data_IF_203456159889
#
_entry.id   IF_203456159889
#
_cell.length_a   1.000
_cell.length_b   1.000
_cell.length_c   1.000
_cell.angle_alpha   90.00
_cell.angle_beta   90.00
_cell.angle_gamma   90.00
#
_symmetry.space_group_name_H-M   'P 1'
#
loop_
_entity.id
_entity.type
_entity.pdbx_description
1 polymer ?
#
# COMPACT_ATOMS: atom_id res chain seq x y z
N UNK A 1 34.13 25.54 33.74
CA UNK A 1 33.91 24.63 34.42
C UNK A 1 33.40 23.46 33.57
N UNK A 2 33.68 22.16 34.50
CA UNK A 2 33.67 20.98 34.02
C UNK A 2 32.61 20.28 34.26
N UNK A 3 31.19 19.38 33.47
CA UNK A 3 30.46 18.81 33.45
C UNK A 3 30.43 17.38 33.27
N UNK A 4 30.02 16.28 33.25
CA UNK A 4 29.44 14.83 32.89
C UNK A 4 28.45 15.11 32.66
N UNK A 5 28.34 14.61 31.12
CA UNK A 5 27.42 14.53 30.64
C UNK A 5 27.00 13.03 30.37
N UNK A 6 25.71 12.42 31.28
CA UNK A 6 25.01 10.95 30.93
C UNK A 6 24.08 11.55 29.86
N UNK A 7 24.98 10.74 28.74
CA UNK A 7 24.43 11.25 26.90
C UNK A 7 23.83 9.58 26.57
N UNK A 8 22.61 9.09 25.53
CA UNK A 8 22.45 8.39 24.80
C UNK A 8 21.43 8.59 24.00
N UNK A 9 21.44 8.02 23.05
CA UNK A 9 21.05 8.45 21.56
C UNK A 9 19.09 7.96 21.77
N UNK A 10 18.52 8.87 21.30
CA UNK A 10 16.86 8.24 21.39
C UNK A 10 16.58 7.30 20.24
N UNK A 11 16.17 6.56 20.73
CA UNK A 11 15.47 5.55 20.21
C UNK A 11 16.46 4.19 21.11
N UNK A 12 17.35 4.07 21.79
CA UNK A 12 18.36 3.36 22.29
C UNK A 12 17.82 3.03 23.90
N UNK A 13 18.02 2.17 24.66
CA UNK A 13 17.56 1.36 25.53
C UNK A 13 18.66 2.63 26.72
N UNK A 14 17.79 3.48 27.44
CA UNK A 14 19.32 4.63 27.80
C UNK A 14 20.15 4.02 29.34
N UNK A 15 19.69 3.02 29.86
CA UNK A 15 20.29 2.01 31.08
C UNK A 15 21.27 1.32 30.05
N UNK A 16 21.48 0.66 29.02
CA UNK A 16 22.08 -0.26 28.41
C UNK A 16 23.20 0.61 27.46
N UNK A 17 22.63 1.50 27.09
CA UNK A 17 23.55 1.88 25.94
C UNK A 17 23.29 3.58 26.17
N UNK A 18 24.03 4.06 27.66
CA UNK A 18 24.55 5.42 27.77
C UNK A 18 25.83 5.52 27.53
N UNK A 19 26.68 6.68 27.49
CA UNK A 19 27.81 7.04 27.49
C UNK A 19 27.94 7.94 28.37
N UNK A 20 29.14 8.62 28.75
CA UNK A 20 29.51 9.77 29.25
C UNK A 20 30.45 11.04 28.50
N UNK A 21 29.94 11.63 28.79
CA UNK A 21 30.93 13.04 28.02
C UNK A 21 30.82 13.95 28.88
N UNK A 22 32.72 14.28 29.11
CA UNK A 22 33.55 15.41 29.91
C UNK A 22 33.48 16.01 29.24
N UNK A 23 32.74 17.31 29.57
CA UNK A 23 32.52 18.81 29.05
C UNK A 23 33.52 19.72 29.59
N UNK A 24 34.23 20.27 29.34
CA UNK A 24 35.05 21.35 29.65
C UNK A 24 34.89 22.44 29.00
N UNK A 25 34.24 23.41 29.59
CA UNK A 25 33.48 24.69 29.21
C UNK A 25 34.43 25.85 28.81
N UNK A 26 35.49 26.07 29.03
CA UNK A 26 36.62 26.66 28.72
C UNK A 26 37.49 26.29 27.07
N UNK A 27 36.96 24.77 26.73
CA UNK A 27 37.56 23.81 25.40
C UNK A 27 36.06 24.33 24.72
N UNK A 28 34.97 23.79 25.21
CA UNK A 28 33.48 23.86 24.03
C UNK A 28 32.85 25.10 24.80
N UNK A 29 32.87 25.58 23.96
CA UNK A 29 31.96 26.97 23.96
C UNK A 29 30.60 27.01 23.55
N UNK A 30 30.40 26.47 22.98
CA UNK A 30 29.16 26.72 21.86
C UNK A 30 28.55 24.91 21.83
N UNK A 31 27.07 24.56 21.89
CA UNK A 31 26.25 23.41 21.45
C UNK A 31 26.48 23.12 20.16
N UNK A 32 26.79 23.93 18.83
CA UNK A 32 27.35 23.36 17.84
C UNK A 32 28.91 22.47 18.05
N UNK A 33 29.90 23.14 18.60
CA UNK A 33 31.34 22.31 19.19
C UNK A 33 30.92 20.69 20.01
N UNK A 34 29.56 21.06 20.86
CA UNK A 34 29.49 19.78 21.35
C UNK A 34 28.77 19.01 20.78
N UNK A 35 27.82 19.06 19.66
CA UNK A 35 27.46 18.19 18.63
C UNK A 35 28.50 17.13 18.08
N UNK A 36 29.43 18.65 17.15
CA UNK A 36 30.54 17.56 16.93
C UNK A 36 31.38 16.82 17.70
N UNK A 37 31.62 17.36 18.66
CA UNK A 37 32.56 16.16 19.53
C UNK A 37 31.78 14.92 19.91
N UNK A 38 30.38 15.11 20.05
CA UNK A 38 29.76 13.78 20.33
C UNK A 38 29.64 12.93 19.27
N UNK A 39 29.52 13.96 18.08
CA UNK A 39 29.46 12.95 17.09
C UNK A 39 31.06 12.04 16.93
N UNK A 40 31.81 13.04 16.67
CA UNK A 40 33.05 12.83 16.76
C UNK A 40 33.58 11.46 17.98
N UNK A 41 33.17 11.43 18.88
CA UNK A 41 33.38 10.28 19.82
C UNK A 41 32.51 9.39 19.82
N UNK A 42 31.46 9.01 19.89
CA UNK A 42 30.34 7.90 18.98
C UNK A 42 30.56 7.61 17.67
N UNK A 43 31.44 8.18 16.94
CA UNK A 43 31.60 7.98 15.63
C UNK A 43 30.38 8.02 14.83
N UNK A 44 29.52 8.91 14.87
CA UNK A 44 28.52 8.83 14.66
C UNK A 44 28.35 9.65 13.13
N UNK A 45 27.67 8.61 12.25
CA UNK A 45 27.75 9.25 10.52
C UNK A 45 26.70 10.22 9.90
N UNK A 46 26.74 11.39 10.56
CA UNK A 46 25.56 12.43 10.43
C UNK A 46 26.38 13.66 10.69
N UNK A 47 25.73 14.87 9.90
CA UNK A 47 26.26 16.15 10.35
C UNK A 47 25.83 16.52 11.50
N UNK A 48 26.37 17.98 12.17
CA UNK A 48 26.02 18.40 13.34
C UNK A 48 25.03 19.06 13.18
N UNK A 49 24.30 19.66 12.16
CA UNK A 49 23.32 20.19 11.56
C UNK A 49 22.31 19.37 12.16
N UNK A 50 21.80 17.83 11.76
CA UNK A 50 21.30 16.77 12.19
C UNK A 50 21.05 16.45 13.34
N UNK A 51 22.26 16.75 14.34
CA UNK A 51 21.72 16.13 15.61
C UNK A 51 20.94 17.67 16.58
N UNK A 52 20.07 16.91 17.29
CA UNK A 52 19.42 17.34 18.38
C UNK A 52 20.02 17.43 19.38
N UNK A 53 19.90 18.33 20.52
CA UNK A 53 20.77 17.67 22.15
C UNK A 53 19.59 18.82 22.93
N UNK A 54 18.62 17.66 24.14
CA UNK A 54 17.89 17.69 24.81
C UNK A 54 18.68 17.70 26.19
N UNK A 55 18.23 18.99 26.75
CA UNK A 55 18.47 18.41 28.51
C UNK A 55 17.35 17.80 28.92
N UNK A 56 17.24 16.95 29.69
CA UNK A 56 16.89 15.92 30.51
C UNK A 56 16.82 16.45 32.25
N UNK A 57 15.84 16.23 33.08
CA UNK A 57 16.02 16.03 33.94
C UNK A 57 15.42 14.42 34.96
N UNK A 58 16.11 13.75 34.59
CA UNK A 58 15.80 12.29 35.03
C UNK A 58 17.03 11.67 35.71
N UNK A 59 15.93 10.99 37.17
CA UNK A 59 17.02 10.39 37.62
C UNK A 59 17.48 8.84 37.19
N UNK A 60 18.73 9.08 37.21
CA UNK A 60 19.14 7.34 36.67
C UNK A 60 19.24 6.09 37.55
N UNK A 61 19.06 6.89 38.65
CA UNK A 61 19.72 5.82 39.81
C UNK A 61 18.55 6.78 40.86
N UNK A 62 18.23 5.01 42.12
CA UNK A 62 16.77 4.86 42.49
C UNK A 62 15.69 5.03 42.44
N UNK A 63 15.42 4.57 41.20
CA UNK A 63 13.95 4.55 40.54
C UNK A 63 13.64 2.93 40.51
N UNK A 64 11.87 2.28 40.71
CA UNK A 64 11.76 1.52 40.33
C UNK A 64 11.98 0.89 38.86
N UNK A 65 11.47 -0.88 39.37
CA UNK A 65 11.61 -1.20 37.80
C UNK A 65 10.71 -0.85 36.80
N UNK A 66 9.37 -0.50 37.42
CA UNK A 66 8.05 -0.25 36.58
C UNK A 66 8.61 1.19 35.99
N UNK A 67 8.98 2.18 36.80
CA UNK A 67 9.22 3.97 36.16
C UNK A 67 10.83 3.79 35.33
N UNK A 68 11.58 2.42 35.25
CA UNK A 68 12.48 2.28 34.33
C UNK A 68 11.98 1.50 33.32
N UNK A 69 10.83 0.75 32.96
CA UNK A 69 10.34 0.19 31.98
C UNK A 69 9.22 1.83 31.07
N UNK A 70 9.02 2.38 32.21
CA UNK A 70 8.29 3.56 31.28
C UNK A 70 9.00 4.49 30.61
N UNK A 71 10.62 4.45 31.24
CA UNK A 71 11.58 5.44 30.68
C UNK A 71 12.14 4.70 29.64
N UNK A 72 12.33 3.36 29.16
CA UNK A 72 12.39 2.57 28.33
C UNK A 72 11.80 2.67 27.32
N UNK A 73 10.44 2.91 27.65
CA UNK A 73 9.48 2.85 26.15
C UNK A 73 9.17 4.19 25.67
N UNK A 74 9.44 5.15 26.67
CA UNK A 74 9.79 6.46 26.15
C UNK A 74 10.59 6.47 25.17
N UNK A 75 12.19 6.08 25.94
CA UNK A 75 13.16 6.78 24.98
C UNK A 75 13.16 5.94 23.68
N UNK A 76 12.80 4.79 23.82
CA UNK A 76 12.75 3.80 22.69
C UNK A 76 11.94 4.07 21.48
N UNK A 77 11.05 4.95 22.02
CA UNK A 77 10.36 5.38 21.12
C UNK A 77 11.02 6.67 20.36
N UNK A 78 11.50 6.52 18.52
CA UNK A 78 11.71 7.44 18.36
C UNK A 78 11.33 9.07 17.83
N UNK A 79 9.33 8.39 18.07
CA UNK A 79 9.05 9.50 17.69
C UNK A 79 8.10 10.82 18.97
N UNK A 80 9.12 10.19 19.93
CA UNK A 80 8.53 10.65 21.43
C UNK A 80 8.50 12.16 21.39
N UNK A 81 7.78 13.19 22.28
CA UNK A 81 7.47 14.83 21.89
C UNK A 81 8.56 15.14 23.57
N UNK A 82 10.01 14.51 23.53
CA UNK A 82 10.98 15.10 24.38
C UNK A 82 10.54 16.11 25.56
N UNK A 83 9.94 16.95 24.73
CA UNK A 83 9.59 18.29 25.25
C UNK A 83 9.00 18.15 26.05
N UNK A 84 7.03 17.49 26.06
CA UNK A 84 6.12 17.01 27.13
C UNK A 84 6.33 15.92 27.96
N UNK A 85 6.73 14.68 27.20
CA UNK A 85 7.14 13.25 28.36
C UNK A 85 7.92 13.52 28.42
N UNK A 86 9.23 14.04 28.81
CA UNK A 86 10.15 13.97 29.20
C UNK A 86 10.96 15.27 30.38
N UNK A 87 10.36 16.21 29.90
CA UNK A 87 10.40 17.64 30.47
C UNK A 87 11.98 17.95 29.77
N UNK A 88 12.00 17.67 28.76
CA UNK A 88 12.83 17.94 27.57
C UNK A 88 13.44 19.02 27.05
N UNK A 89 14.36 20.03 27.62
CA UNK A 89 14.68 21.57 26.90
C UNK A 89 15.38 21.11 26.22
N UNK A 90 15.42 21.51 24.42
CA UNK A 90 16.42 21.26 23.13
C UNK A 90 17.79 22.77 23.41
N UNK A 91 18.60 22.20 23.05
CA UNK A 91 20.05 23.13 23.52
C UNK A 91 20.11 23.87 22.14
N UNK A 92 19.88 25.02 22.40
CA UNK A 92 20.00 25.89 21.00
C UNK A 92 21.72 26.35 20.58
N UNK A 93 21.83 26.01 19.32
CA UNK A 93 23.58 25.76 18.60
C UNK A 93 24.65 27.16 18.85
N UNK A 94 24.33 27.93 19.70
CA UNK A 94 24.29 29.87 19.57
C UNK A 94 25.74 29.52 20.79
N UNK A 95 25.62 29.64 21.67
CA UNK A 95 26.37 29.51 22.80
C UNK A 95 25.91 29.03 24.22
N UNK A 96 27.14 28.49 25.03
CA UNK A 96 26.39 28.03 25.85
C UNK A 96 26.92 28.65 27.61
N UNK A 97 25.97 28.63 28.21
CA UNK A 97 25.92 29.82 29.76
C UNK A 97 26.93 29.03 30.81
N UNK A 98 27.03 29.50 31.36
CA UNK A 98 27.52 28.59 33.04
C UNK A 98 26.84 27.97 33.03
N UNK A 99 25.61 28.14 33.55
CA UNK A 99 24.47 27.73 34.19
C UNK A 99 23.83 26.66 33.28
N UNK A 100 23.84 26.04 32.03
CA UNK A 100 23.01 25.28 31.13
C UNK A 100 22.78 24.06 31.95
N UNK A 101 23.79 23.18 32.28
CA UNK A 101 23.89 21.95 32.52
C UNK A 101 23.57 22.21 34.67
N UNK A 102 23.47 22.38 34.80
CA UNK A 102 23.31 23.19 36.41
C UNK A 102 21.91 22.65 36.91
N UNK A 103 22.03 20.99 37.66
CA UNK A 103 20.94 20.56 38.05
C UNK A 103 20.89 20.63 39.76
N UNK A 104 19.68 20.81 40.53
CA UNK A 104 19.68 21.32 41.75
C UNK A 104 20.32 20.01 42.01
N UNK A 105 20.20 18.83 42.23
CA UNK A 105 21.02 18.08 43.09
C UNK A 105 22.04 17.28 42.89
N UNK A 106 22.52 17.44 41.69
CA UNK A 106 24.44 17.16 41.93
C UNK A 106 24.94 17.99 40.27
N UNK A 107 25.56 18.88 41.20
CA UNK A 107 26.22 20.87 40.35
C UNK A 107 26.99 19.94 38.84
N UNK A 108 27.17 18.55 38.74
CA UNK A 108 28.52 17.97 37.99
C UNK A 108 28.14 17.26 37.09
N UNK A 109 26.92 16.52 37.21
CA UNK A 109 25.89 15.28 35.96
C UNK A 109 24.90 15.74 35.62
N UNK A 110 25.12 16.04 34.56
CA UNK A 110 23.42 16.18 33.61
C UNK A 110 23.20 15.26 32.50
N UNK A 111 21.82 14.92 32.28
CA UNK A 111 21.22 14.22 31.31
C UNK A 111 20.93 15.25 30.03
N UNK A 112 21.76 14.19 28.73
CA UNK A 112 21.29 14.47 27.81
C UNK A 112 20.76 13.80 26.53
N UNK A 113 19.90 13.42 25.99
CA UNK A 113 19.05 12.73 24.77
C UNK A 113 19.89 13.81 23.37
N UNK A 114 20.24 12.68 22.91
CA UNK A 114 21.22 12.75 21.00
C UNK A 114 20.09 12.11 20.51
N UNK A 115 19.35 13.50 20.28
CA UNK A 115 18.57 12.89 18.96
C UNK A 115 19.44 13.57 17.22
N UNK A 116 19.03 11.94 16.90
CA UNK A 116 19.38 11.92 15.45
C UNK A 116 18.28 12.76 14.09
N UNK A 117 18.77 13.58 13.72
CA UNK A 117 17.47 14.23 12.49
C UNK A 117 17.30 13.50 11.15
N UNK A 118 16.94 12.57 11.07
CA UNK A 118 16.87 11.93 9.39
C UNK A 118 16.53 13.36 9.01
N UNK A 119 16.93 13.81 7.78
CA UNK A 119 17.10 15.18 6.81
C UNK A 119 16.06 16.04 7.19
N UNK A 120 15.64 16.94 7.73
CA UNK A 120 14.81 18.12 8.14
C UNK A 120 14.07 17.88 7.31
N UNK A 121 12.74 18.94 8.38
CA UNK A 121 11.11 18.51 7.81
C UNK A 121 11.20 19.76 7.24
N UNK A 122 10.27 19.96 5.86
CA UNK A 122 9.82 21.01 5.41
C UNK A 122 8.65 21.35 6.12
N UNK A 123 7.90 22.32 6.16
CA UNK A 123 6.87 23.01 7.15
C UNK A 123 5.38 22.29 6.51
N UNK A 124 4.66 21.74 7.67
CA UNK A 124 3.07 21.54 7.67
C UNK A 124 2.83 19.89 6.96
N UNK A 125 3.58 19.15 7.63
CA UNK A 125 2.94 17.98 7.99
C UNK A 125 1.99 17.94 9.00
N UNK A 126 0.33 18.58 8.45
CA UNK A 126 -0.82 18.08 8.99
C UNK A 126 -0.48 16.17 9.45
N UNK A 127 -0.90 16.43 10.93
CA UNK A 127 -1.04 14.81 11.15
C UNK A 127 -2.46 14.05 10.29
N UNK A 128 -2.53 14.76 9.36
CA UNK A 128 -3.98 14.16 8.61
C UNK A 128 -3.51 13.73 8.02
N UNK A 129 -3.76 12.08 7.83
CA UNK A 129 -3.23 10.64 6.59
C UNK A 129 -3.18 11.82 5.51
N UNK A 130 -2.12 11.21 4.75
CA UNK A 130 -1.70 11.36 2.84
C UNK A 130 -2.92 11.61 2.12
N UNK A 131 -3.89 10.40 2.83
CA UNK A 131 -4.80 9.99 1.72
C UNK A 131 -4.41 9.30 0.16
N UNK A 132 -3.49 9.31 0.36
CA UNK A 132 -2.41 8.06 -0.68
C UNK A 132 -2.55 6.68 -0.29
N UNK A 133 -2.90 5.78 -1.24
CA UNK A 133 -3.78 4.34 -1.71
C UNK A 133 -1.95 4.04 -1.72
N UNK A 134 -1.80 2.72 -1.07
CA UNK A 134 -0.67 1.37 -1.21
C UNK A 134 -1.33 0.50 -1.22
N UNK A 135 -1.45 0.23 -2.51
CA UNK A 135 -2.16 -1.25 -3.01
C UNK A 135 -1.11 -2.72 -3.16
N UNK A 136 -1.77 -3.55 -2.46
CA UNK A 136 -1.14 -4.73 -2.21
C UNK A 136 -2.16 -6.26 -2.68
N UNK A 137 -1.40 -6.68 -3.64
CA UNK A 137 -2.58 -7.98 -4.74
C UNK A 137 -2.04 -8.89 -4.31
N UNK A 138 -2.47 -10.07 -4.12
CA UNK A 138 -2.30 -11.37 -3.98
C UNK A 138 -3.20 -11.90 -5.14
N UNK A 139 -2.27 -11.74 -6.26
CA UNK A 139 -3.22 -12.01 -7.43
C UNK A 139 -3.42 -13.25 -7.71
N UNK A 140 -2.70 -14.76 -7.37
CA UNK A 140 -3.14 -15.85 -7.53
C UNK A 140 -4.68 -16.49 -6.77
N UNK A 141 -4.68 -15.32 -5.10
CA UNK A 141 -5.45 -15.58 -4.59
C UNK A 141 -7.21 -14.94 -5.40
N UNK A 142 -6.70 -13.76 -5.80
CA UNK A 142 -7.72 -13.15 -6.37
C UNK A 142 -8.33 -13.86 -7.32
N UNK A 143 -7.75 -14.36 -8.79
CA UNK A 143 -8.16 -15.10 -9.80
C UNK A 143 -8.64 -16.16 -9.57
N UNK A 144 -7.76 -17.14 -9.01
CA UNK A 144 -8.40 -18.05 -8.16
C UNK A 144 -9.77 -17.99 -7.65
N UNK A 145 -10.09 -17.70 -6.92
CA UNK A 145 -11.42 -17.26 -6.39
C UNK A 145 -12.49 -16.17 -7.28
N UNK A 146 -12.23 -15.61 -7.59
CA UNK A 146 -13.01 -14.65 -8.99
C UNK A 146 -13.41 -15.47 -10.07
N UNK A 147 -12.46 -16.15 -10.70
CA UNK A 147 -12.76 -17.44 -11.26
C UNK A 147 -14.18 -18.27 -10.96
N UNK A 148 -13.89 -18.62 -9.86
CA UNK A 148 -14.72 -19.77 -9.53
C UNK A 148 -16.28 -19.21 -8.82
N UNK A 149 -16.36 -17.98 -8.67
CA UNK A 149 -17.26 -16.94 -8.40
C UNK A 149 -17.77 -16.67 -9.70
N UNK A 150 -17.23 -16.28 -10.53
CA UNK A 150 -18.09 -15.51 -11.89
C UNK A 150 -18.29 -16.74 -13.46
N UNK A 151 -17.66 -17.67 -13.02
CA UNK A 151 -18.09 -19.06 -13.77
C UNK A 151 -19.45 -19.11 -13.37
N UNK A 152 -20.01 -19.45 -11.94
CA UNK A 152 -21.20 -20.08 -11.45
C UNK A 152 -22.43 -18.41 -11.74
N UNK A 153 -21.63 -17.47 -11.93
CA UNK A 153 -23.03 -16.70 -12.05
C UNK A 153 -23.07 -16.38 -13.09
N UNK A 154 -22.05 -16.11 -14.37
CA UNK A 154 -22.06 -15.83 -15.92
C UNK A 154 -22.15 -16.70 -16.68
N UNK A 155 -22.00 -18.68 -16.02
CA UNK A 155 -22.39 -19.49 -16.59
C UNK A 155 -21.57 -19.42 -17.73
N UNK A 156 -20.31 -19.62 -17.66
CA UNK A 156 -19.10 -19.45 -18.29
C UNK A 156 -17.95 -20.26 -17.87
N UNK A 157 -16.98 -21.37 -18.57
CA UNK A 157 -15.48 -21.87 -18.03
C UNK A 157 -14.97 -21.01 -17.56
N UNK A 158 -14.20 -21.29 -16.71
CA UNK A 158 -13.33 -20.64 -15.76
C UNK A 158 -12.06 -20.27 -16.45
N UNK A 159 -11.57 -21.73 -17.54
CA UNK A 159 -10.26 -21.10 -18.70
C UNK A 159 -10.64 -20.22 -19.77
N UNK A 160 -12.16 -19.30 -19.79
CA UNK A 160 -12.64 -18.28 -20.69
C UNK A 160 -12.40 -16.94 -19.96
N UNK A 161 -12.03 -17.28 -18.68
CA UNK A 161 -12.22 -15.61 -17.70
C UNK A 161 -10.58 -15.14 -17.94
N UNK A 162 -10.40 -13.94 -17.90
CA UNK A 162 -9.45 -13.43 -17.76
C UNK A 162 -10.10 -12.12 -17.02
N UNK A 163 -8.98 -11.34 -16.08
CA UNK A 163 -9.29 -9.85 -15.33
C UNK A 163 -7.72 -9.55 -15.86
N UNK A 164 -8.45 -8.43 -16.30
CA UNK A 164 -8.21 -6.79 -16.85
C UNK A 164 -7.17 -6.32 -15.59
N UNK A 165 -5.76 -5.97 -15.48
CA UNK A 165 -5.24 -5.71 -13.87
C UNK A 165 -5.14 -4.13 -13.87
N UNK A 166 -5.43 -3.63 -14.56
CA UNK A 166 -4.89 -2.29 -14.79
C UNK A 166 -6.34 -1.90 -14.81
N UNK A 167 -7.42 -2.66 -14.91
CA UNK A 167 -8.92 -1.85 -14.22
C UNK A 167 -9.27 -2.52 -13.13
N UNK A 168 -8.96 -3.80 -12.38
CA UNK A 168 -8.79 -3.85 -11.48
C UNK A 168 -8.34 -2.68 -10.12
N UNK A 169 -6.83 -2.22 -10.78
CA UNK A 169 -6.67 -1.73 -9.99
C UNK A 169 -6.65 0.09 -10.42
N UNK A 170 -7.37 0.44 -11.05
CA UNK A 170 -8.47 1.58 -11.23
C UNK A 170 -9.75 1.09 -10.28
N UNK A 171 -10.46 0.58 -10.26
CA UNK A 171 -11.42 0.03 -9.45
C UNK A 171 -10.73 0.55 -8.33
N UNK A 172 -9.62 -0.54 -7.93
CA UNK A 172 -9.44 -0.07 -6.30
C UNK A 172 -9.03 1.58 -5.42
N UNK A 173 -8.32 1.87 -6.59
CA UNK A 173 -7.95 3.66 -6.65
C UNK A 173 -9.63 4.54 -6.59
N UNK A 174 -9.70 4.16 -7.75
CA UNK A 174 -11.55 5.13 -7.91
C UNK A 174 -10.72 6.40 -7.78
N UNK A 175 -10.22 6.77 -8.55
CA UNK A 175 -9.54 7.81 -9.01
C UNK A 175 -8.91 8.48 -7.67
N UNK A 176 -8.31 7.90 -6.51
CA UNK A 176 -7.47 8.28 -6.01
C UNK A 176 -5.96 8.48 -6.22
N UNK A 177 -5.09 9.13 -5.54
CA UNK A 177 -3.83 9.00 -5.67
C UNK A 177 -3.27 7.69 -5.17
N UNK A 178 -1.85 6.94 -5.85
CA UNK A 178 -1.49 6.17 -5.67
C UNK A 178 -0.45 6.30 -4.57
N UNK A 179 0.22 6.00 -3.99
CA UNK A 179 1.25 6.80 -2.26
C UNK A 179 2.80 5.77 -2.67
N UNK A 180 2.26 4.79 -3.47
CA UNK A 180 3.94 3.58 -3.76
C UNK A 180 3.71 3.21 -4.84
N UNK A 181 4.70 2.17 -5.42
CA UNK A 181 4.98 1.17 -6.49
C UNK A 181 3.37 0.32 -5.83
N UNK A 182 2.79 -0.58 -6.94
CA UNK A 182 2.30 -0.95 -6.26
C UNK A 182 2.45 -2.35 -6.57
N UNK A 183 2.00 -3.32 -5.49
CA UNK A 183 2.95 -5.00 -4.97
C UNK A 183 1.89 -5.69 -5.40
N UNK A 184 2.62 -7.08 -6.44
CA UNK A 184 1.91 -7.60 -6.99
C UNK A 184 2.60 -9.49 -6.56
N UNK A 185 1.90 -10.01 -5.59
CA UNK A 185 2.30 -11.74 -5.11
C UNK A 185 1.62 -12.31 -5.54
N UNK A 186 2.21 -13.72 -6.38
CA UNK A 186 1.93 -14.78 -6.88
C UNK A 186 2.08 -15.15 -8.51
N UNK A 187 0.38 -15.03 -9.08
CA UNK A 187 0.76 -14.70 -10.99
C UNK A 187 1.22 -13.64 -11.36
N UNK A 188 1.73 -14.03 -12.17
CA UNK A 188 1.98 -12.23 -12.53
C UNK A 188 0.93 -12.14 -13.77
N UNK A 189 0.62 -10.76 -13.71
CA UNK A 189 -0.01 -10.53 -15.20
C UNK A 189 0.40 -10.01 -16.28
N UNK A 190 -0.59 -11.00 -17.52
CA UNK A 190 -0.10 -11.10 -18.88
C UNK A 190 0.50 -9.97 -19.57
N UNK A 191 1.77 -10.06 -20.30
CA UNK A 191 2.69 -8.58 -21.06
C UNK A 191 2.12 -8.09 -21.38
N UNK A 192 0.39 -8.10 -22.00
CA UNK A 192 0.05 -7.80 -22.81
C UNK A 192 -1.50 -6.78 -22.29
N UNK A 193 -1.08 -7.21 -20.66
CA UNK A 193 -2.36 -6.59 -19.58
C UNK A 193 -2.14 -5.05 -19.66
N UNK A 194 -3.48 -4.66 -19.64
CA UNK A 194 -3.75 -2.86 -19.92
C UNK A 194 -2.91 -2.62 -18.33
N UNK A 195 -2.41 -3.32 -17.20
CA UNK A 195 -1.61 -3.01 -15.82
C UNK A 195 -0.63 -2.50 -16.27
N UNK A 196 0.36 -2.62 -17.52
CA UNK A 196 1.68 -2.15 -17.60
C UNK A 196 1.55 -0.23 -18.09
N UNK A 197 0.31 -0.12 -19.26
CA UNK A 197 0.45 1.14 -19.65
C UNK A 197 -0.47 2.17 -18.40
N UNK A 198 -1.01 1.62 -17.89
CA UNK A 198 -1.79 2.34 -16.42
C UNK A 198 -0.70 2.74 -15.46
N UNK A 199 0.10 1.79 -14.95
CA UNK A 199 1.62 2.11 -14.00
C UNK A 199 2.31 2.91 -14.67
N UNK A 200 2.58 2.63 -15.98
CA UNK A 200 3.74 4.34 -16.58
C UNK A 200 2.94 5.11 -16.54
N UNK A 201 1.37 5.41 -16.48
CA UNK A 201 1.07 6.23 -16.59
C UNK A 201 0.54 7.13 -15.28
N UNK A 202 0.82 6.69 -14.11
CA UNK A 202 1.09 6.66 -12.71
C UNK A 202 2.00 7.48 -12.20
N UNK A 203 3.39 6.76 -13.30
CA UNK A 203 4.52 7.24 -13.21
C UNK A 203 5.48 6.21 -11.89
N UNK A 204 4.50 4.78 -11.88
CA UNK A 204 4.96 3.37 -11.10
C UNK A 204 5.45 2.56 -12.06
N UNK A 205 6.01 1.55 -10.99
CA UNK A 205 6.98 0.62 -11.33
C UNK A 205 6.14 -0.73 -11.04
N UNK A 206 6.08 -1.81 -11.69
CA UNK A 206 5.61 -3.17 -11.06
C UNK A 206 6.79 -3.57 -10.23
N UNK A 207 6.53 -4.42 -8.93
CA UNK A 207 7.44 -4.93 -8.31
C UNK A 207 6.49 -6.11 -8.36
N UNK A 208 6.76 -7.19 -9.05
CA UNK A 208 5.86 -8.76 -8.97
C UNK A 208 7.01 -9.52 -8.79
N UNK A 209 6.40 -10.14 -7.33
CA UNK A 209 7.29 -11.38 -6.70
C UNK A 209 6.83 -12.98 -7.56
N UNK A 210 7.29 -13.27 -8.20
CA UNK A 210 6.90 -14.65 -9.39
C UNK A 210 6.19 -15.67 -7.88
N UNK A 211 5.42 -16.66 -8.06
CA UNK A 211 5.86 -17.87 -7.55
C UNK A 211 6.48 -18.87 -7.85
N UNK A 212 7.86 -19.51 -7.73
CA UNK A 212 8.67 -20.59 -8.18
C UNK A 212 7.83 -21.88 -8.34
N UNK A 213 7.89 -22.63 -8.93
CA UNK A 213 7.30 -23.61 -9.59
C UNK A 213 7.93 -25.26 -8.74
N UNK A 214 8.86 -24.11 -7.87
CA UNK A 214 9.65 -25.39 -6.55
C UNK A 214 9.61 -25.03 -5.49
N UNK A 215 8.19 -25.61 -4.62
CA UNK A 215 7.77 -25.76 -3.41
C UNK A 215 8.55 -24.68 -2.30
N UNK A 216 8.41 -23.08 -2.92
CA UNK A 216 8.72 -22.37 -1.65
C UNK A 216 7.03 -21.68 -2.01
N UNK A 217 6.53 -22.12 -1.23
CA UNK A 217 5.26 -21.62 -1.53
C UNK A 217 5.00 -20.62 0.17
N UNK A 218 5.83 -21.04 0.83
CA UNK A 218 5.75 -20.27 2.19
C UNK A 218 6.71 -18.83 1.89
N UNK A 219 8.07 -18.70 1.38
CA UNK A 219 8.74 -17.31 1.06
C UNK A 219 7.79 -16.21 0.44
N UNK A 220 6.60 -16.61 -0.88
CA UNK A 220 6.15 -15.60 -1.53
C UNK A 220 4.94 -15.17 -1.03
N UNK A 221 4.32 -16.43 -0.08
CA UNK A 221 2.96 -15.91 0.54
C UNK A 221 3.44 -14.42 2.19
N UNK A 222 4.68 -14.48 2.19
CA UNK A 222 5.02 -14.15 3.22
C UNK A 222 5.86 -12.79 2.89
N UNK A 223 6.14 -12.57 1.89
CA UNK A 223 6.52 -11.29 1.15
C UNK A 223 5.43 -10.14 0.73
N UNK A 224 4.23 -10.36 0.72
CA UNK A 224 3.11 -9.27 0.82
C UNK A 224 2.83 -8.79 2.20
N UNK A 225 2.76 -9.46 2.87
CA UNK A 225 3.31 -8.91 3.81
C UNK A 225 4.53 -8.34 5.25
N UNK A 226 5.40 -8.46 4.59
CA UNK A 226 6.34 -8.20 4.72
C UNK A 226 6.70 -7.21 3.96
N UNK A 227 5.75 -6.51 2.81
CA UNK A 227 5.49 -5.21 1.77
C UNK A 227 5.06 -4.31 2.41
N UNK A 228 3.97 -5.24 3.22
CA UNK A 228 2.73 -4.27 4.06
C UNK A 228 4.00 -3.57 5.08
N UNK A 229 4.64 -4.64 5.60
CA UNK A 229 5.23 -3.83 7.11
C UNK A 229 5.85 -3.00 6.80
N UNK A 230 6.99 -3.39 5.91
CA UNK A 230 8.00 -1.73 5.33
C UNK A 230 7.37 -0.71 4.85
N UNK A 231 6.04 -1.02 4.24
CA UNK A 231 5.13 0.29 3.95
C UNK A 231 4.96 1.22 5.16
N UNK A 232 4.56 0.41 6.39
CA UNK A 232 4.18 0.95 7.46
C UNK A 232 5.45 1.74 8.09
N UNK A 233 6.83 0.97 7.92
CA UNK A 233 7.97 1.96 8.47
C UNK A 233 8.43 2.38 7.71
N UNK A 234 8.74 2.76 6.51
CA UNK A 234 8.99 3.80 5.71
C UNK A 234 8.14 4.89 5.68
N UNK A 235 6.72 4.94 5.85
CA UNK A 235 6.43 6.32 5.58
C UNK A 235 5.59 6.41 7.10
N UNK A 236 6.20 7.87 7.10
CA UNK A 236 6.24 8.84 8.30
C UNK A 236 5.06 9.39 8.41
N UNK A 237 3.99 9.39 7.76
CA UNK A 237 2.72 9.45 7.44
C UNK A 237 1.94 8.74 7.14
N UNK A 238 0.63 7.99 7.67
CA UNK A 238 -0.08 6.87 7.13
C UNK A 238 -0.80 7.53 6.11
N UNK A 239 -0.88 6.20 5.05
CA UNK A 239 -2.07 6.91 3.43
C UNK A 239 -3.23 5.35 4.29
N UNK A 240 -3.55 5.29 3.26
CA UNK A 240 -4.62 3.99 3.25
C UNK A 240 -3.68 2.73 2.55
N UNK A 241 -4.06 1.73 3.22
CA UNK A 241 -3.82 0.39 2.80
C UNK A 241 -5.28 -0.27 2.18
N UNK A 242 -4.72 -0.78 0.80
CA UNK A 242 -5.83 -1.42 0.16
C UNK A 242 -4.65 -2.59 -0.21
N UNK A 243 -5.60 -3.68 0.73
CA UNK A 243 -5.26 -4.86 0.35
C UNK A 243 -6.10 -5.82 -0.36
N UNK A 244 -5.92 -6.81 -1.58
CA UNK A 244 -6.28 -7.19 -2.55
C UNK A 244 -6.53 -8.76 -2.49
N UNK A 245 -6.77 -9.36 -1.28
CA UNK A 245 -6.52 -11.02 -0.73
C UNK A 245 -7.98 -11.31 0.24
N UNK A 246 -7.85 -12.38 0.68
CA UNK A 246 -9.33 -13.02 1.19
C UNK A 246 -8.47 -13.47 2.49
N UNK A 247 -6.97 -14.37 2.58
CA UNK A 247 -6.43 -14.75 3.75
C UNK A 247 -6.68 -14.36 4.95
N UNK A 248 -6.78 -15.03 6.16
CA UNK A 248 -6.74 -14.63 7.24
C UNK A 248 -5.05 -14.19 7.77
N UNK A 249 -4.20 -14.71 7.53
CA UNK A 249 -2.64 -14.63 7.83
C UNK A 249 -2.27 -13.50 6.98
N UNK A 250 -3.16 -12.42 6.35
CA UNK A 250 -2.30 -11.00 6.82
C UNK A 250 -2.78 -10.04 7.97
N UNK A 251 -3.78 -10.76 8.80
CA UNK A 251 -4.44 -10.29 9.81
C UNK A 251 -3.33 -9.70 10.98
N UNK A 252 -2.17 -9.95 11.28
CA UNK A 252 -1.54 -9.18 12.03
C UNK A 252 -0.87 -7.62 11.78
N UNK A 253 -0.59 -8.09 10.15
CA UNK A 253 0.00 -6.65 9.27
C UNK A 253 -1.06 -5.60 9.29
N UNK A 254 -2.25 -6.04 9.09
CA UNK A 254 -3.02 -5.10 8.77
C UNK A 254 -3.40 -4.55 10.60
N UNK A 255 -3.69 -5.36 11.39
CA UNK A 255 -3.28 -5.07 12.81
C UNK A 255 -2.71 -4.06 13.17
N UNK A 256 -1.74 -3.59 12.84
CA UNK A 256 -0.25 -3.34 12.92
C UNK A 256 -0.51 -2.01 12.21
N UNK A 257 -1.20 -1.84 10.74
CA UNK A 257 -1.34 -0.81 9.74
C UNK A 257 -2.43 -0.01 11.19
N UNK A 258 -3.59 -0.17 11.33
CA UNK A 258 -4.34 0.21 12.50
C UNK A 258 -3.87 0.85 13.56
N UNK A 259 -3.05 0.08 13.98
CA UNK A 259 -2.38 0.66 15.33
C UNK A 259 -1.59 1.80 14.84
N UNK A 260 -1.06 1.76 14.13
CA UNK A 260 -0.07 3.24 13.20
C UNK A 260 -1.29 4.18 12.96
N UNK A 261 -2.35 4.21 12.52
CA UNK A 261 -2.98 5.29 12.00
C UNK A 261 -3.52 5.06 10.63
N UNK A 262 -3.06 4.27 10.29
CA UNK A 262 -3.40 3.95 8.81
C UNK A 262 -5.04 2.94 8.84
N UNK A 263 -5.26 3.95 7.65
CA UNK A 263 -6.49 3.23 7.18
C UNK A 263 -6.70 2.10 6.27
N UNK A 264 -7.44 1.39 6.79
CA UNK A 264 -7.10 -0.30 6.08
C UNK A 264 -8.24 -0.49 5.33
N UNK A 265 -8.85 -0.72 4.00
CA UNK A 265 -9.18 -1.54 3.02
C UNK A 265 -9.04 -2.80 2.52
N UNK A 266 -10.00 -3.71 2.67
CA UNK A 266 -10.07 -4.89 2.46
C UNK A 266 -10.96 -5.02 0.97
N UNK A 267 -10.20 -5.75 -0.39
CA UNK A 267 -10.93 -5.67 -1.38
C UNK A 267 -10.66 -7.40 -1.33
N UNK A 268 -12.49 -7.89 -1.51
CA UNK A 268 -12.13 -9.12 -1.82
C UNK A 268 -13.46 -9.99 -1.92
N UNK A 269 -13.27 -11.37 -2.70
CA UNK A 269 -14.72 -11.81 -2.69
C UNK A 269 -15.57 -12.32 -1.63
N UNK A 270 -17.03 -12.03 -1.22
CA UNK A 270 -17.42 -12.41 0.00
C UNK A 270 -17.38 -13.85 0.59
N UNK A 271 -17.55 -14.79 -0.78
CA UNK A 271 -18.29 -16.02 -0.63
C UNK A 271 -16.34 -16.74 0.05
N UNK A 272 -15.02 -16.19 -0.21
CA UNK A 272 -13.67 -16.65 -0.19
C UNK A 272 -12.80 -16.30 0.87
N UNK A 273 -13.76 -15.02 1.65
CA UNK A 273 -12.86 -13.79 2.36
C UNK A 273 -12.70 -14.79 4.26
N UNK A 274 -11.89 -14.69 4.61
CA UNK A 274 -11.81 -15.43 6.19
C UNK A 274 -12.41 -14.22 6.55
N UNK A 275 -13.15 -14.95 7.74
CA UNK A 275 -13.32 -14.54 8.80
C UNK A 275 -12.20 -13.91 9.66
N UNK A 276 -11.39 -14.15 9.94
CA UNK A 276 -10.39 -13.23 10.25
C UNK A 276 -9.76 -11.96 9.98
N UNK A 277 -9.87 -12.15 8.52
CA UNK A 277 -10.05 -10.70 8.13
C UNK A 277 -11.32 -9.92 7.99
N UNK A 278 -12.57 -10.90 8.12
CA UNK A 278 -13.95 -10.38 7.95
C UNK A 278 -14.09 -9.22 9.95
N UNK A 279 -13.20 -9.56 10.97
CA UNK A 279 -12.92 -9.33 12.72
C UNK A 279 -11.81 -8.85 12.76
N UNK A 280 -11.47 -8.01 12.72
CA UNK A 280 -10.10 -7.40 12.85
C UNK A 280 -10.20 -6.49 14.32
N UNK A 281 -10.06 -7.39 15.74
CA UNK A 281 -9.62 -6.88 16.71
C UNK A 281 -8.79 -6.39 16.99
N UNK A 282 -8.57 -4.79 17.48
CA UNK A 282 -8.03 -4.18 18.20
C UNK A 282 -8.40 -3.87 19.63
N UNK A 283 -8.03 -4.50 20.52
CA UNK A 283 -8.83 -4.88 22.31
C UNK A 283 -8.91 -3.89 23.21
N UNK A 284 -7.75 -2.58 22.41
CA UNK A 284 -7.99 -1.49 23.54
C UNK A 284 -8.46 0.00 22.39
N UNK A 285 -8.73 -0.56 21.41
CA UNK A 285 -9.12 0.49 20.19
C UNK A 285 -10.30 -0.02 18.83
N UNK A 286 -11.25 -0.54 19.52
CA UNK A 286 -12.30 -1.07 19.10
C UNK A 286 -13.27 0.56 18.14
N UNK A 287 -12.43 1.16 17.95
CA UNK A 287 -12.76 2.46 17.09
C UNK A 287 -11.84 2.76 15.56
N UNK A 288 -10.61 1.50 15.57
CA UNK A 288 -9.53 1.06 14.92
C UNK A 288 -10.36 -0.25 13.93
N UNK A 289 -11.05 0.23 12.99
CA UNK A 289 -11.82 -0.90 12.39
C UNK A 289 -11.09 -0.93 10.62
N UNK A 290 -11.47 -1.81 9.85
CA UNK A 290 -11.12 -1.55 8.70
C UNK A 290 -12.44 -1.86 7.85
N UNK A 291 -12.18 -0.91 6.47
CA UNK A 291 -13.42 -1.02 5.52
C UNK A 291 -13.20 -2.13 4.83
N UNK A 292 -14.32 -2.85 4.49
CA UNK A 292 -14.30 -4.13 3.52
C UNK A 292 -15.14 -3.39 2.39
N UNK A 293 -14.45 -4.32 1.30
CA UNK A 293 -14.99 -3.81 -0.48
C UNK A 293 -15.30 -4.92 -0.59
N UNK A 294 -16.75 -5.28 -1.67
CA UNK A 294 -16.67 -6.76 -1.92
C UNK A 294 -16.68 -6.52 -3.23
N UNK A 295 -15.28 -7.70 -4.34
CA UNK A 295 -15.44 -7.41 -5.51
C UNK A 295 -16.34 -7.83 -6.16
N UNK A 296 -17.50 -8.39 -5.42
CA UNK A 296 -18.42 -9.27 -6.38
C UNK A 296 -19.66 -8.04 -6.96
N UNK A 297 -19.42 -6.72 -6.47
CA UNK A 297 -20.39 -5.81 -6.76
C UNK A 297 -19.64 -5.01 -8.14
N UNK A 298 -18.67 -5.66 -8.62
CA UNK A 298 -17.38 -4.45 -9.60
C UNK A 298 -17.11 -5.49 -10.65
N UNK A 299 -17.06 -7.03 -9.97
CA UNK A 299 -16.36 -7.90 -11.76
C UNK A 299 -16.55 -7.47 -12.57
N UNK A 300 -17.83 -7.20 -13.28
CA UNK A 300 -17.97 -6.65 -14.86
C UNK A 300 -16.91 -5.28 -15.37
N UNK A 301 -16.34 -4.59 -14.17
CA UNK A 301 -15.44 -3.61 -14.28
C UNK A 301 -13.75 -3.82 -14.85
N UNK A 302 -13.64 -5.33 -14.64
CA UNK A 302 -11.84 -5.78 -14.42
C UNK A 302 -12.33 -7.63 -15.05
N UNK A 303 -13.42 -7.85 -15.03
CA UNK A 303 -13.14 -9.55 -15.47
C UNK A 303 -13.89 -9.77 -16.53
N UNK A 304 -13.32 -10.51 -17.74
CA UNK A 304 -14.02 -10.30 -18.94
C UNK A 304 -14.07 -12.07 -19.55
N UNK A 305 -14.30 -12.46 -20.37
CA UNK A 305 -14.88 -13.39 -21.09
C UNK A 305 -14.39 -13.76 -22.81
N UNK A 306 -13.41 -14.84 -22.65
CA UNK A 306 -13.07 -14.75 -24.12
C UNK A 306 -13.20 -16.07 -24.42
N UNK A 307 -13.84 -16.18 -25.65
CA UNK A 307 -14.33 -17.86 -26.65
C UNK A 307 -15.74 -17.56 -26.56
N UNK A 308 -15.76 -18.36 -27.35
CA UNK A 308 -17.03 -19.18 -28.04
C UNK A 308 -17.84 -19.85 -27.44
N UNK A 309 -17.32 -20.79 -26.28
CA UNK A 309 -18.39 -21.88 -25.55
C UNK A 309 -19.01 -21.47 -25.04
N UNK A 310 -20.16 -22.18 -24.90
CA UNK A 310 -21.45 -21.62 -24.07
C UNK A 310 -22.09 -20.50 -24.88
N UNK A 311 -21.90 -19.74 -25.26
CA UNK A 311 -22.48 -18.54 -26.31
C UNK A 311 -23.76 -18.93 -27.00
N UNK A 312 -24.03 -20.08 -27.20
CA UNK A 312 -25.24 -20.34 -28.22
C UNK A 312 -26.49 -19.81 -28.11
N UNK A 313 -26.96 -19.43 -26.57
CA UNK A 313 -28.07 -18.99 -26.24
C UNK A 313 -27.95 -17.15 -26.36
N UNK A 314 -26.68 -16.66 -26.02
CA UNK A 314 -26.47 -15.01 -26.48
C UNK A 314 -26.78 -14.82 -28.06
N UNK A 315 -27.06 -12.98 -28.01
CA UNK A 315 -26.80 -12.54 -29.00
C UNK A 315 -25.41 -12.41 -29.44
N UNK A 316 -25.04 -11.77 -30.77
CA UNK A 316 -23.85 -11.32 -30.79
C UNK A 316 -24.07 -10.53 -32.09
N UNK A 317 -22.80 -9.57 -31.80
CA UNK A 317 -22.06 -8.54 -33.33
C UNK A 317 -21.45 -9.45 -33.54
N UNK A 318 -21.30 -9.40 -34.95
CA UNK A 318 -20.18 -10.20 -35.67
C UNK A 318 -19.62 -8.75 -36.58
N UNK A 319 -18.27 -8.25 -36.53
CA UNK A 319 -17.29 -7.39 -36.88
C UNK A 319 -16.34 -7.88 -37.35
N UNK A 320 -16.30 -7.06 -38.92
CA UNK A 320 -15.47 -7.62 -39.78
C UNK A 320 -14.78 -6.92 -40.54
N UNK A 321 -13.05 -6.60 -40.81
CA UNK A 321 -12.15 -5.68 -41.50
C UNK A 321 -11.09 -5.70 -40.90
N UNK A 322 -10.31 -4.96 -41.80
CA UNK A 322 -8.74 -4.70 -41.26
C UNK A 322 -8.97 -3.81 -39.99
N UNK A 323 -9.47 -3.49 -39.24
CA UNK A 323 -10.17 -2.60 -38.50
C UNK A 323 -9.76 -3.28 -37.35
N UNK A 324 -10.34 -4.60 -37.28
CA UNK A 324 -10.57 -5.63 -36.04
C UNK A 324 -9.65 -6.18 -35.80
N UNK A 325 -8.22 -6.02 -36.96
CA UNK A 325 -7.22 -6.94 -36.10
C UNK A 325 -6.17 -6.27 -34.84
N UNK A 326 -6.60 -4.76 -34.79
CA UNK A 326 -6.26 -4.05 -33.32
C UNK A 326 -6.93 -4.19 -31.92
N UNK A 327 -8.02 -4.98 -32.22
CA UNK A 327 -9.05 -4.77 -31.50
C UNK A 327 -8.53 -6.15 -29.98
N UNK A 328 -8.99 -5.80 -29.09
CA UNK A 328 -8.64 -6.22 -27.69
C UNK A 328 -9.26 -6.19 -26.56
N UNK A 329 -9.06 -6.50 -25.43
CA UNK A 329 -10.08 -6.29 -24.52
C UNK A 329 -10.21 -5.19 -23.67
N UNK A 330 -9.29 -4.38 -23.97
CA UNK A 330 -9.28 -3.06 -23.61
C UNK A 330 -10.64 -2.08 -24.33
N UNK A 331 -10.36 -1.86 -25.55
CA UNK A 331 -11.46 -1.27 -26.20
C UNK A 331 -12.74 -1.86 -26.30
N UNK A 332 -12.71 -3.28 -26.09
CA UNK A 332 -14.36 -3.83 -26.09
C UNK A 332 -14.82 -3.49 -24.75
N UNK A 333 -13.62 -3.84 -23.39
CA UNK A 333 -14.00 -3.56 -22.23
C UNK A 333 -15.14 -2.03 -21.50
N UNK A 334 -14.46 -1.14 -22.77
CA UNK A 334 -15.16 0.25 -22.25
C UNK A 334 -16.67 0.61 -22.84
N UNK A 335 -17.04 -0.34 -23.59
CA UNK A 335 -18.50 -0.37 -24.10
C UNK A 335 -19.27 -0.94 -22.74
N UNK A 336 -18.52 -2.46 -22.68
CA UNK A 336 -19.30 -3.20 -21.79
C UNK A 336 -19.62 -2.77 -20.25
N UNK A 337 -18.08 -1.77 -19.87
CA UNK A 337 -18.37 -1.26 -18.73
C UNK A 337 -19.31 0.05 -18.88
N UNK A 338 -19.31 0.80 -19.55
CA UNK A 338 -20.02 2.06 -19.93
C UNK A 338 -21.68 1.43 -19.55
N UNK A 339 -22.32 0.83 -20.49
CA UNK A 339 -23.90 -0.37 -20.69
C UNK A 339 -23.78 -0.89 -19.19
N UNK A 340 -22.76 -1.33 -18.39
CA UNK A 340 -22.92 -2.12 -17.09
C UNK A 340 -23.33 -3.34 -17.63
N UNK A 341 -23.08 -3.94 -18.20
CA UNK A 341 -22.86 -5.61 -18.70
C UNK A 341 -21.46 -6.39 -18.66
N UNK A 342 -21.87 -7.56 -18.77
CA UNK A 342 -20.54 -8.51 -18.59
C UNK A 342 -19.75 -8.53 -19.61
N UNK A 343 -18.27 -8.49 -20.12
CA UNK A 343 -17.67 -8.11 -21.51
C UNK A 343 -17.66 -9.55 -21.75
N UNK A 344 -18.08 -9.96 -22.66
CA UNK A 344 -17.44 -11.43 -23.22
C UNK A 344 -17.97 -11.13 -24.83
N UNK A 345 -16.35 -11.97 -25.65
CA UNK A 345 -16.14 -11.54 -26.76
C UNK A 345 -15.38 -13.05 -27.49
N UNK A 346 -15.02 -12.97 -28.57
CA UNK A 346 -14.62 -13.88 -29.47
C UNK A 346 -13.71 -13.35 -30.19
N UNK A 347 -12.52 -13.77 -30.78
CA UNK A 347 -11.71 -13.08 -32.14
C UNK A 347 -11.41 -14.64 -32.66
N UNK A 348 -11.99 -15.16 -33.39
CA UNK A 348 -11.82 -16.27 -34.61
C UNK A 348 -10.79 -16.19 -35.16
N UNK A 349 -10.56 -15.12 -35.65
CA UNK A 349 -9.37 -14.85 -36.40
C UNK A 349 -9.18 -13.03 -36.84
N UNK A 350 -8.18 -12.91 -36.98
CA UNK A 350 -7.25 -11.56 -37.70
C UNK A 350 -8.63 -10.55 -38.50
N UNK A 351 -9.72 -10.73 -38.92
CA UNK A 351 -10.37 -9.84 -39.58
C UNK A 351 -12.02 -10.32 -39.18
N UNK A 352 -11.90 -11.03 -37.68
CA UNK A 352 -13.56 -11.24 -37.25
C UNK A 352 -13.63 -11.37 -36.07
N UNK A 353 -14.28 -10.39 -35.30
CA UNK A 353 -14.87 -10.43 -33.91
C UNK A 353 -16.36 -10.30 -33.21
N UNK A 354 -16.27 -11.34 -32.83
CA UNK A 354 -17.79 -11.25 -31.96
C UNK A 354 -17.74 -10.82 -30.55
N UNK A 355 -19.04 -9.96 -30.56
CA UNK A 355 -19.22 -9.52 -29.18
C UNK A 355 -20.65 -9.98 -28.75
N UNK A 356 -21.11 -10.61 -27.39
CA UNK A 356 -22.06 -11.25 -27.04
C UNK A 356 -22.84 -10.38 -25.51
N UNK A 357 -23.92 -10.77 -26.07
CA UNK A 357 -24.99 -9.85 -25.27
C UNK A 357 -26.23 -10.89 -24.97
N UNK A 358 -27.07 -10.34 -23.71
CA UNK A 358 -27.88 -11.04 -23.05
C UNK A 358 -29.34 -10.98 -24.08
N UNK A 359 -29.20 -9.72 -24.41
CA UNK A 359 -30.67 -9.33 -25.11
C UNK A 359 -30.17 -8.43 -26.25
N UNK A 360 -31.66 -8.23 -26.57
CA UNK A 360 -31.28 -7.51 -28.16
C UNK A 360 -31.14 -5.94 -27.58
N UNK A 361 -31.64 -5.90 -26.58
CA UNK A 361 -31.29 -3.59 -26.58
C UNK A 361 -29.70 -3.54 -26.47
N UNK A 362 -29.20 -4.35 -25.90
CA UNK A 362 -27.68 -4.49 -25.43
C UNK A 362 -27.08 -4.51 -26.95
N UNK A 363 -27.65 -5.02 -27.44
CA UNK A 363 -26.80 -5.78 -28.79
C UNK A 363 -27.28 -4.70 -29.97
N UNK A 364 -28.50 -3.56 -30.03
CA UNK A 364 -28.34 -2.81 -30.72
C UNK A 364 -27.64 -1.45 -30.30
N UNK A 365 -27.69 -1.19 -28.91
CA UNK A 365 -26.77 -0.12 -28.52
C UNK A 365 -25.20 -0.25 -28.47
N UNK A 366 -24.71 -1.85 -28.75
CA UNK A 366 -23.59 -2.03 -29.36
C UNK A 366 -23.14 -1.62 -30.42
N UNK A 367 -24.80 -2.06 -31.81
CA UNK A 367 -24.23 -1.74 -32.68
C UNK A 367 -24.09 -0.01 -33.35
N UNK A 368 -24.91 0.46 -32.34
CA UNK A 368 -24.83 2.06 -32.45
C UNK A 368 -23.30 3.04 -32.13
N UNK A 369 -22.87 1.97 -31.00
CA UNK A 369 -21.58 2.73 -30.48
C UNK A 369 -20.58 2.20 -31.43
N UNK A 370 -20.74 0.56 -31.92
CA UNK A 370 -19.55 0.09 -32.91
C UNK A 370 -19.96 1.14 -34.21
N UNK A 371 -21.00 1.17 -34.79
CA UNK A 371 -20.91 2.27 -35.90
C UNK A 371 -20.15 3.70 -35.80
N UNK A 372 -20.56 4.25 -34.67
CA UNK A 372 -20.22 4.96 -34.47
C UNK A 372 -18.67 5.53 -34.43
N UNK A 373 -18.13 4.31 -34.21
CA UNK A 373 -16.68 4.40 -33.87
C UNK A 373 -16.02 4.45 -35.25
N UNK A 374 -15.99 3.33 -36.30
CA UNK A 374 -15.77 2.52 -37.41
C UNK A 374 -17.11 2.19 -38.16
N UNK A 375 -17.33 3.39 -39.02
CA UNK A 375 -18.05 3.48 -40.03
C UNK A 375 -17.69 1.92 -40.71
N UNK A 376 -16.65 2.05 -41.26
CA UNK A 376 -16.96 0.64 -42.39
C UNK A 376 -16.96 -0.32 -41.94
N UNK A 377 -17.77 -0.90 -40.30
CA UNK A 377 -18.08 -2.15 -40.20
C UNK A 377 -19.05 -2.37 -41.08
N UNK A 378 -19.14 -3.71 -41.64
CA UNK A 378 -19.90 -4.53 -42.20
C UNK A 378 -20.88 -5.59 -41.59
N UNK A 379 -22.69 -5.48 -41.31
CA UNK A 379 -23.35 -6.32 -41.33
C UNK A 379 -22.84 -7.30 -41.55
N UNK A 380 -22.87 -8.61 -41.10
CA UNK A 380 -23.46 -10.12 -40.87
C UNK A 380 -24.67 -10.25 -40.45
N UNK A 381 -25.96 -10.48 -41.14
CA UNK A 381 -27.24 -10.81 -40.17
C UNK A 381 -26.80 -11.87 -40.02
N UNK A 382 -27.29 -12.81 -38.71
CA UNK A 382 -27.73 -14.04 -38.90
C UNK A 382 -28.44 -14.79 -40.07
N UNK A 383 -27.68 -15.68 -40.28
CA UNK A 383 -28.07 -17.15 -40.67
C UNK A 383 -29.43 -17.51 -40.09
N UNK A 384 -30.58 -17.20 -40.05
CA UNK A 384 -31.85 -17.97 -39.56
C UNK A 384 -31.71 -19.14 -40.36
N UNK A 385 -31.74 -20.37 -39.25
CA UNK A 385 -31.62 -21.72 -39.53
C UNK A 385 -33.18 -21.92 -40.82
N UNK A 386 -32.18 -22.45 -41.73
CA UNK A 386 -33.46 -22.66 -42.91
C UNK A 386 -33.88 -24.07 -42.79
N UNK A 387 -35.10 -23.74 -41.86
CA UNK A 387 -35.88 -24.67 -41.33
C UNK A 387 -37.06 -24.26 -40.92
N UNK A 388 -37.48 -23.49 -41.39
CA UNK A 388 -38.75 -22.49 -41.43
C UNK A 388 -39.13 -22.06 -42.65
N UNK A 389 -39.31 -22.45 -43.93
CA UNK A 389 -39.61 -22.24 -45.38
C UNK A 389 -40.39 -23.70 -45.82
N UNK A 390 -41.42 -23.90 -45.37
CA UNK A 390 -42.56 -24.51 -45.62
C UNK A 390 -43.86 -24.72 -44.32
#
# INVERSE_FOLDING_TARGET
MSYILNCFVLGEDPFEKNFQFYLDTSKIQTIGLLKNAIIASQKLNVAAKEVKLWRVNFPLTGINEEQKLDFINKCTNVNINIRDELDGVELPTISMSNNEFVTQQNLQHAHVIVQLSSAQPVSDFSKEPTGLVHVFIDNSNVEIEGKKLISKLEKIYENQLHIDYGRLLKTVLNGRQIGDDPIFVGSRPPPNDSIWRELTSLGCRVTVFDRNAVNQEKEVDNELGASISDAIQEYKRPGIIALVAGDGDYRPELRRALLRGWSVEIWFWDHAMSQRLKWINVPYRPDLQTTIMYLDSYYIRFIYACGRDNSRRKKYLEINGDAVGTWGNEHVMEFYVNSNTFCWWDKANSHSFYMYFENLEQWKEAKCWVKKIYPEVQELPKEIPSNLSN
#
